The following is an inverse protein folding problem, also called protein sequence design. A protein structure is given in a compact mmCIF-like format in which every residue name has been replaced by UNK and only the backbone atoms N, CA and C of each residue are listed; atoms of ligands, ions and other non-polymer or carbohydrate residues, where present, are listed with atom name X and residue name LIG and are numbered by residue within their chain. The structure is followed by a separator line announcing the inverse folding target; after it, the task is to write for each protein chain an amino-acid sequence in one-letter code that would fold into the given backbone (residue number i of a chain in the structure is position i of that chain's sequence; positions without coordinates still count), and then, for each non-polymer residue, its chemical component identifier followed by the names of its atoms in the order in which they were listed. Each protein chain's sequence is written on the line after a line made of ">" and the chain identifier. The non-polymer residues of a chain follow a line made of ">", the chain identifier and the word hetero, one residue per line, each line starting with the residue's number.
data_IF_892242512554
#
_entry.id   IF_892242512554
#
_cell.length_a   1.000
_cell.length_b   1.000
_cell.length_c   1.000
_cell.angle_alpha   90.00
_cell.angle_beta   90.00
_cell.angle_gamma   90.00
#
_symmetry.space_group_name_H-M   'P 1'
#
loop_
_entity.id
_entity.type
_entity.pdbx_description
1 polymer ?
#
# COMPACT_ATOMS: atom_id res chain seq x y z
N UNK A 1 7.61 -57.16 13.84
CA UNK A 1 7.59 -56.57 12.80
C UNK A 1 6.34 -55.69 12.38
N UNK A 2 5.41 -56.52 12.24
CA UNK A 2 3.98 -56.22 12.37
C UNK A 2 3.37 -54.39 12.62
N UNK A 3 4.15 -55.03 14.34
CA UNK A 3 3.33 -53.23 15.21
C UNK A 3 4.32 -52.26 14.78
N UNK A 4 5.77 -52.34 14.22
CA UNK A 4 6.44 -51.15 13.50
C UNK A 4 6.22 -50.69 12.15
N UNK A 5 5.50 -51.49 11.21
CA UNK A 5 4.94 -50.78 10.27
C UNK A 5 3.32 -50.08 10.42
N UNK A 6 2.59 -50.44 11.21
CA UNK A 6 1.54 -49.78 12.14
C UNK A 6 2.22 -48.69 12.44
N UNK A 7 3.10 -48.15 13.03
CA UNK A 7 3.12 -46.96 13.64
C UNK A 7 3.95 -45.77 12.86
N UNK A 8 4.51 -46.71 11.82
CA UNK A 8 5.08 -45.33 10.27
C UNK A 8 3.76 -45.42 10.09
N UNK A 9 2.64 -46.33 9.36
CA UNK A 9 1.84 -45.65 8.79
C UNK A 9 0.42 -44.91 9.18
N UNK A 10 0.43 -44.81 10.51
CA UNK A 10 -0.28 -43.92 11.61
C UNK A 10 0.47 -42.20 11.59
N UNK A 11 2.01 -42.35 11.69
CA UNK A 11 2.48 -41.14 11.78
C UNK A 11 2.51 -40.52 10.18
N UNK A 12 2.82 -41.31 9.42
CA UNK A 12 2.80 -40.57 7.89
C UNK A 12 1.75 -40.03 7.62
N UNK A 13 0.08 -40.87 7.68
CA UNK A 13 -1.16 -40.15 8.00
C UNK A 13 -1.49 -39.00 8.57
N UNK A 14 -0.72 -38.60 10.00
CA UNK A 14 -0.76 -37.90 10.72
C UNK A 14 0.00 -36.59 10.08
N UNK A 15 0.73 -36.57 9.37
CA UNK A 15 1.75 -35.50 8.64
C UNK A 15 0.44 -35.40 7.32
N UNK A 16 0.38 -35.83 7.11
CA UNK A 16 -0.41 -35.51 5.71
C UNK A 16 -1.93 -34.67 5.64
N UNK A 17 -1.82 -35.00 7.07
CA UNK A 17 -3.51 -34.09 7.50
C UNK A 17 -2.92 -32.76 8.51
N UNK A 18 -1.70 -32.51 8.26
CA UNK A 18 -1.30 -31.40 8.94
C UNK A 18 -0.70 -30.34 7.43
N UNK A 19 -0.63 -30.82 6.35
CA UNK A 19 -0.58 -29.70 4.89
C UNK A 19 -2.20 -30.11 4.75
N UNK A 20 -2.86 -29.89 4.63
CA UNK A 20 -4.58 -29.88 4.12
C UNK A 20 -4.63 -28.30 4.91
N UNK A 21 -4.14 -27.96 5.94
CA UNK A 21 -4.10 -26.54 6.59
C UNK A 21 -3.44 -25.37 5.95
N UNK A 22 -3.17 -25.28 4.26
CA UNK A 22 -2.77 -24.66 3.99
C UNK A 22 -3.56 -22.97 3.92
N UNK A 23 -3.16 -21.96 4.52
CA UNK A 23 -4.04 -20.69 4.47
C UNK A 23 -4.33 -20.63 3.48
N UNK A 24 -5.62 -20.56 3.11
CA UNK A 24 -6.00 -19.93 1.53
C UNK A 24 -5.40 -18.89 0.80
N UNK A 25 -4.97 -19.18 -0.30
CA UNK A 25 -3.73 -18.34 -1.37
C UNK A 25 -4.86 -16.85 -0.81
N UNK A 26 -3.92 -16.24 0.03
CA UNK A 26 -4.76 -14.67 -0.76
C UNK A 26 -4.60 -14.44 -1.90
N UNK A 27 -6.20 -14.31 -2.44
CA UNK A 27 -6.04 -13.73 -4.15
C UNK A 27 -4.83 -12.58 -3.52
N UNK A 28 -4.22 -13.17 -5.22
CA UNK A 28 -3.03 -11.79 -5.60
C UNK A 28 -3.94 -10.50 -5.79
N UNK A 29 -4.16 -9.75 -5.14
CA UNK A 29 -4.64 -8.95 -5.54
C UNK A 29 -3.73 -8.00 -7.07
N UNK A 30 -4.44 -7.93 -7.59
CA UNK A 30 -4.03 -6.89 -9.19
C UNK A 30 -3.17 -5.80 -9.01
N UNK A 31 -1.93 -5.71 -9.46
CA UNK A 31 -0.95 -4.50 -9.24
C UNK A 31 -1.87 -3.57 -9.71
N UNK A 32 -2.49 -2.61 -9.08
CA UNK A 32 -3.02 -1.03 -9.84
C UNK A 32 -2.72 -0.84 -10.97
N UNK A 33 -3.25 -0.22 -11.88
CA UNK A 33 -2.53 0.79 -12.97
C UNK A 33 -1.78 1.74 -12.24
N UNK A 34 -0.94 2.68 -13.30
CA UNK A 34 -0.42 3.71 -13.04
C UNK A 34 0.83 3.78 -11.79
N UNK A 35 1.32 2.05 -11.57
CA UNK A 35 2.01 2.07 -10.39
C UNK A 35 3.65 2.27 -10.90
N UNK A 36 3.78 2.29 -12.23
CA UNK A 36 4.90 3.17 -12.79
C UNK A 36 4.90 4.45 -13.20
N UNK A 37 5.44 5.29 -12.02
CA UNK A 37 5.62 6.63 -12.86
C UNK A 37 6.36 7.10 -13.82
N UNK A 38 7.26 6.59 -14.39
CA UNK A 38 8.36 6.62 -15.29
C UNK A 38 8.61 5.75 -16.15
N UNK A 39 7.83 6.73 -17.72
CA UNK A 39 8.79 6.41 -18.83
C UNK A 39 8.68 5.08 -19.53
N UNK A 40 8.00 4.70 -20.23
CA UNK A 40 7.65 3.02 -20.87
C UNK A 40 9.42 2.55 -21.06
N UNK A 41 10.07 3.64 -21.25
CA UNK A 41 11.56 3.29 -21.78
C UNK A 41 12.53 2.93 -20.82
N UNK A 42 12.19 2.83 -19.24
CA UNK A 42 12.66 2.80 -17.96
C UNK A 42 11.84 1.80 -16.94
N UNK A 43 10.88 1.39 -17.90
CA UNK A 43 10.19 1.05 -16.68
C UNK A 43 11.06 -0.34 -16.39
N UNK A 44 10.40 -0.93 -15.09
CA UNK A 44 11.04 -2.77 -14.96
C UNK A 44 9.96 -2.99 -14.03
N UNK A 45 8.75 -3.43 -15.08
CA UNK A 45 7.76 -4.66 -14.64
C UNK A 45 7.47 -5.62 -13.66
N UNK A 46 8.53 -5.88 -13.62
CA UNK A 46 9.29 -7.17 -13.28
C UNK A 46 9.60 -6.77 -11.62
N UNK A 47 10.32 -5.57 -11.50
CA UNK A 47 10.71 -5.14 -10.23
C UNK A 47 9.45 -4.74 -9.21
N UNK A 48 8.84 -4.15 -10.35
CA UNK A 48 7.46 -3.12 -9.74
C UNK A 48 6.23 -4.34 -9.38
N UNK A 49 6.20 -5.76 -10.14
CA UNK A 49 5.00 -6.70 -9.59
C UNK A 49 5.92 -7.55 -8.47
N UNK A 50 7.39 -7.59 -8.32
CA UNK A 50 7.86 -8.18 -7.37
C UNK A 50 7.81 -7.30 -5.87
N UNK A 51 7.64 -5.80 -6.33
CA UNK A 51 7.64 -4.81 -5.34
C UNK A 51 6.14 -5.07 -4.69
N UNK A 52 5.39 -5.36 -5.48
CA UNK A 52 3.90 -4.95 -5.14
C UNK A 52 3.56 -6.15 -4.65
N UNK A 53 4.24 -7.98 -5.10
CA UNK A 53 3.87 -8.92 -4.33
C UNK A 53 4.00 -9.37 -2.89
N UNK A 54 5.22 -7.98 -2.48
CA UNK A 54 5.85 -7.93 -0.78
C UNK A 54 5.04 -7.16 0.09
N UNK A 55 3.70 -6.85 -0.89
CA UNK A 55 3.08 -5.88 0.02
C UNK A 55 1.82 -6.41 0.97
N UNK A 56 1.52 -6.04 2.29
CA UNK A 56 0.80 -6.69 3.02
C UNK A 56 -0.79 -6.41 2.74
N UNK A 57 -1.69 -6.60 3.41
CA UNK A 57 -3.16 -6.01 2.83
C UNK A 57 -3.21 -4.53 3.02
N UNK A 58 -3.01 -4.18 3.79
CA UNK A 58 -3.39 -2.74 4.55
C UNK A 58 -2.48 -1.29 3.79
N UNK A 59 -0.68 -1.49 3.18
CA UNK A 59 -0.35 -1.56 2.49
C UNK A 59 -0.84 -1.62 0.86
N UNK A 60 -1.40 -2.28 0.26
CA UNK A 60 -2.13 -2.72 -0.89
C UNK A 60 -3.49 -1.65 -1.06
N UNK A 61 -4.51 -1.70 0.25
CA UNK A 61 -5.24 -1.44 0.36
C UNK A 61 -5.00 0.61 -0.16
N UNK A 62 -4.14 0.84 0.61
CA UNK A 62 -3.91 2.58 0.80
C UNK A 62 -3.65 2.92 -0.64
N UNK A 63 -2.89 2.16 -1.55
CA UNK A 63 -2.43 2.64 -2.92
C UNK A 63 -2.95 2.18 -3.47
N UNK A 64 -4.26 1.14 -3.27
CA UNK A 64 -5.27 1.14 -4.36
C UNK A 64 -6.53 1.95 -4.68
N UNK A 65 -6.43 2.36 -3.19
CA UNK A 65 -7.87 3.10 -3.33
C UNK A 65 -7.83 4.62 -3.46
N UNK A 66 -6.28 4.79 -3.46
CA UNK A 66 -5.82 6.79 -3.83
C UNK A 66 -5.68 6.83 -5.47
N UNK A 67 -6.08 7.87 -6.16
CA UNK A 67 -6.35 8.21 -7.49
C UNK A 67 -4.76 7.97 -7.79
N UNK A 68 -4.38 7.39 -9.31
CA UNK A 68 -2.66 7.44 -9.80
C UNK A 68 -1.90 8.54 -9.36
N UNK A 69 -2.73 10.17 -9.42
CA UNK A 69 -1.71 11.06 -9.19
C UNK A 69 -1.30 10.97 -7.75
N UNK A 70 -2.26 10.40 -6.61
CA UNK A 70 -1.86 9.83 -5.03
C UNK A 70 -1.01 8.62 -4.55
N UNK A 71 -1.19 7.75 -5.65
CA UNK A 71 -0.03 6.42 -5.17
C UNK A 71 1.16 6.76 -4.99
N UNK A 72 1.68 7.62 -4.94
CA UNK A 72 3.54 7.66 -4.59
C UNK A 72 3.55 7.88 -3.11
N UNK A 73 2.10 8.54 -2.88
CA UNK A 73 2.19 9.05 -1.10
C UNK A 73 2.21 7.83 -0.37
N UNK A 74 1.54 6.69 -0.45
CA UNK A 74 1.59 5.62 0.33
C UNK A 74 2.75 5.01 0.08
N UNK A 75 3.10 4.60 -0.96
CA UNK A 75 4.72 4.24 -1.23
C UNK A 75 6.10 4.97 -0.81
N UNK A 76 5.83 6.73 -0.64
CA UNK A 76 6.95 6.61 0.11
C UNK A 76 6.68 6.89 1.85
N UNK A 77 5.31 6.91 2.40
CA UNK A 77 5.12 6.27 3.46
C UNK A 77 5.71 4.98 3.87
N UNK A 78 5.41 4.26 2.95
CA UNK A 78 5.72 2.71 3.26
C UNK A 78 7.71 2.56 3.01
N UNK A 79 8.09 3.43 2.05
CA UNK A 79 9.77 3.09 2.05
C UNK A 79 10.32 4.24 3.56
N UNK A 80 9.59 5.06 4.18
CA UNK A 80 10.16 5.43 5.10
C UNK A 80 9.71 4.77 6.42
N UNK A 81 8.95 3.63 6.26
CA UNK A 81 9.21 2.84 7.32
C UNK A 81 8.15 3.23 8.46
N UNK A 82 7.00 4.03 8.07
CA UNK A 82 6.11 4.99 8.86
C UNK A 82 5.10 4.41 10.01
N UNK A 83 5.15 3.92 10.71
CA UNK A 83 4.89 3.09 11.93
C UNK A 83 3.08 3.47 12.06
N UNK A 84 2.81 4.32 11.70
CA UNK A 84 1.46 5.03 11.45
C UNK A 84 1.15 5.16 9.85
N UNK A 85 1.13 4.13 9.26
CA UNK A 85 1.11 4.17 7.58
C UNK A 85 -0.36 5.13 7.45
N UNK A 86 -1.51 5.06 8.03
CA UNK A 86 -2.60 5.78 8.04
C UNK A 86 -2.44 6.83 8.00
N UNK A 87 -1.76 7.29 9.45
CA UNK A 87 -1.62 9.17 9.78
C UNK A 87 -1.00 9.10 8.63
N UNK A 88 0.01 9.12 8.26
CA UNK A 88 0.96 9.44 7.24
C UNK A 88 0.40 9.78 5.81
N UNK A 89 -0.34 8.59 5.56
CA UNK A 89 -0.89 8.99 4.13
C UNK A 89 -2.29 9.49 4.44
N UNK A 90 -3.00 9.77 5.09
CA UNK A 90 -3.88 11.07 5.32
C UNK A 90 -3.19 12.48 5.21
N UNK A 91 -2.21 12.60 6.14
CA UNK A 91 -1.37 14.34 6.18
C UNK A 91 -0.49 14.27 4.97
N UNK A 92 -0.37 13.56 4.64
CA UNK A 92 0.32 13.50 2.83
C UNK A 92 -0.72 13.97 1.75
N UNK A 93 -1.80 13.31 1.78
CA UNK A 93 -2.87 13.08 1.21
C UNK A 93 -3.44 14.64 0.94
N UNK A 94 -3.80 14.98 3.13
CA UNK A 94 -4.18 16.22 2.97
C UNK A 94 -3.54 17.40 2.48
N UNK A 95 -1.67 17.57 2.34
CA UNK A 95 -0.91 18.36 2.10
C UNK A 95 -0.92 18.40 0.18
N UNK A 96 -0.67 17.04 -0.69
CA UNK A 96 -1.23 17.27 -1.82
C UNK A 96 -2.21 17.97 -2.27
N UNK A 97 -3.08 17.51 -1.80
CA UNK A 97 -4.76 17.99 -2.15
C UNK A 97 -4.68 19.88 -1.90
N UNK A 98 -4.49 20.25 -0.45
CA UNK A 98 -4.06 21.44 -0.25
C UNK A 98 -3.27 22.44 -0.88
N UNK A 99 -2.53 21.28 -1.22
CA UNK A 99 -1.07 22.41 -2.45
C UNK A 99 -1.71 22.77 -3.74
N UNK A 100 -2.40 21.75 -4.30
CA UNK A 100 -3.11 21.68 -5.59
C UNK A 100 -4.17 22.97 -5.45
N UNK A 101 -4.73 22.80 -4.48
CA UNK A 101 -6.01 23.89 -4.18
C UNK A 101 -5.41 25.07 -4.41
N UNK A 102 -4.54 25.62 -3.45
CA UNK A 102 -3.62 26.96 -3.17
C UNK A 102 -2.90 26.98 -4.57
N UNK A 103 -2.84 25.94 -5.13
CA UNK A 103 -1.82 26.70 -6.35
C UNK A 103 -2.59 26.90 -7.72
N UNK A 104 -3.65 26.50 -7.53
CA UNK A 104 -4.54 26.80 -8.74
C UNK A 104 -5.66 28.15 -8.15
N UNK A 105 -5.29 28.57 -7.07
CA UNK A 105 -5.57 30.13 -6.21
C UNK A 105 -4.81 31.11 -7.16
N UNK A 106 -3.38 30.74 -7.69
CA UNK A 106 -2.54 31.22 -8.12
C UNK A 106 -1.21 31.58 -7.58
N UNK A 107 -1.46 31.11 -6.29
CA UNK A 107 -0.14 31.40 -4.86
C UNK A 107 0.70 30.40 -5.53
N UNK A 108 2.30 31.60 -5.30
CA UNK A 108 3.27 30.82 -5.14
C UNK A 108 3.74 29.65 -4.43
N UNK A 109 4.91 28.52 -4.93
CA UNK A 109 5.07 27.65 -4.10
C UNK A 109 5.29 27.63 -2.80
N UNK A 110 6.46 28.68 -2.63
CA UNK A 110 7.31 28.88 -1.52
C UNK A 110 6.06 30.05 -0.48
N UNK A 111 5.21 31.04 -0.95
CA UNK A 111 4.19 31.88 -0.83
C UNK A 111 3.93 31.61 0.73
N UNK A 112 4.08 32.83 2.02
CA UNK A 112 2.93 32.41 3.08
C UNK A 112 1.50 32.45 3.21
N UNK A 113 1.05 32.89 1.78
CA UNK A 113 -0.23 33.01 1.33
C UNK A 113 -0.47 31.22 1.21
N UNK A 114 0.33 30.79 0.08
CA UNK A 114 0.17 29.05 0.33
C UNK A 114 0.18 28.41 0.99
N UNK A 115 1.07 28.80 2.41
CA UNK A 115 1.24 28.16 3.78
C UNK A 115 0.21 28.11 4.39
N UNK A 116 -0.26 29.37 4.16
CA UNK A 116 -1.52 29.83 4.89
C UNK A 116 -2.91 29.02 4.64
N UNK A 117 -3.01 28.83 3.02
CA UNK A 117 -4.37 28.35 2.54
C UNK A 117 -4.19 27.08 3.06
N UNK A 118 -2.95 26.07 2.58
CA UNK A 118 -3.01 24.85 2.89
C UNK A 118 -3.67 24.06 4.28
N UNK A 119 -2.97 25.51 5.48
CA UNK A 119 -3.60 25.01 6.66
C UNK A 119 -4.80 25.10 6.87
N UNK A 120 -5.44 26.12 6.30
CA UNK A 120 -7.13 26.09 6.36
C UNK A 120 -7.60 25.26 5.74
N UNK A 121 -7.15 25.05 4.55
CA UNK A 121 -7.52 23.78 3.91
C UNK A 121 -7.81 22.39 4.76
N UNK A 122 -6.83 22.26 4.84
CA UNK A 122 -6.49 20.90 6.19
C UNK A 122 -7.79 20.67 7.40
N UNK A 123 -8.19 22.00 8.08
CA UNK A 123 -8.74 22.01 9.19
C UNK A 123 -10.60 21.43 8.83
N UNK A 124 -10.73 21.76 6.94
CA UNK A 124 -11.94 20.74 6.80
C UNK A 124 -11.96 19.49 5.77
N UNK A 125 -10.48 19.34 5.57
CA UNK A 125 -10.21 18.19 4.70
C UNK A 125 -10.53 16.69 5.44
N UNK A 126 -11.38 16.08 4.71
CA UNK A 126 -12.26 14.71 5.24
C UNK A 126 -10.94 13.52 4.65
N UNK A 127 -9.90 12.95 5.66
CA UNK A 127 -9.19 11.81 5.40
C UNK A 127 -9.92 10.83 4.72
N UNK A 128 -9.07 10.09 3.20
CA UNK A 128 -9.44 9.16 2.75
C UNK A 128 -9.57 7.50 3.69
N UNK A 129 -8.86 7.97 4.29
CA UNK A 129 -8.91 6.84 5.42
C UNK A 129 -8.80 6.60 6.94
N UNK A 130 -11.01 6.22 6.95
CA UNK A 130 -11.13 6.40 8.76
C UNK A 130 -10.90 5.44 9.78
N UNK A 131 -10.70 4.25 9.08
CA UNK A 131 -10.90 2.70 9.61
C UNK A 131 -9.67 1.74 9.39
#
# INVERSE_FOLDING_TARGET
>A
MKYLVQVCLSFGLGLVLLTIGTPRATQAQDMPACMDTDDASRGNPTATAAWWGRRNAEEKKYISELPCEERFIPMICIYLFEPDLRGCVNERVAEFRGDRACAAKGYEILSEKRATCTEEFKKSFAPPFTS
#
